data_IF_618290474565
#
_entry.id   IF_618290474565
#
_cell.length_a   1.000
_cell.length_b   1.000
_cell.length_c   1.000
_cell.angle_alpha   90.00
_cell.angle_beta   90.00
_cell.angle_gamma   90.00
#
_symmetry.space_group_name_H-M   'P 1'
#
loop_
_entity.id
_entity.type
_entity.pdbx_description
1 polymer ?
#
# COMPACT_ATOMS: atom_id res chain seq x y z
N UNK A 1 1.71 -3.28 -8.77
CA UNK A 1 0.48 -3.19 -7.82
C UNK A 1 -0.03 -4.29 -6.91
N UNK A 2 -0.35 -3.50 -5.75
CA UNK A 2 -1.16 -4.68 -5.13
C UNK A 2 -0.28 -5.22 -3.58
N UNK A 3 0.64 -4.19 -3.39
CA UNK A 3 1.57 -3.96 -2.32
C UNK A 3 2.09 -2.46 -1.82
N UNK A 4 3.18 -2.93 -1.26
CA UNK A 4 3.87 -1.87 -0.46
C UNK A 4 3.49 -0.54 -1.71
N UNK A 5 3.60 -1.11 -2.78
CA UNK A 5 3.34 -0.26 -3.93
C UNK A 5 2.09 0.50 -4.44
N UNK A 6 1.80 -0.37 -3.59
CA UNK A 6 0.08 0.12 -4.35
C UNK A 6 -0.57 0.68 -3.20
N UNK A 7 -1.62 0.14 -3.33
CA UNK A 7 -3.21 0.59 -2.42
C UNK A 7 -4.35 -0.35 -2.32
N UNK A 8 -5.75 0.16 -1.63
CA UNK A 8 -6.97 -0.67 -1.49
C UNK A 8 -7.73 -0.32 -0.52
N UNK A 9 -8.00 -1.13 -0.36
CA UNK A 9 -9.59 -1.08 0.18
C UNK A 9 -9.10 -2.06 1.85
N UNK A 10 -10.14 -1.48 3.07
CA UNK A 10 -9.81 -2.59 4.34
C UNK A 10 -10.90 -2.48 5.21
N UNK A 11 -11.91 -3.47 5.53
CA UNK A 11 -12.91 -3.24 5.84
C UNK A 11 -12.97 -3.92 7.48
N UNK A 12 -13.22 -3.05 8.31
CA UNK A 12 -12.70 -3.81 10.11
C UNK A 12 -14.22 -3.95 10.17
N UNK A 13 -14.72 -4.80 10.94
CA UNK A 13 -15.89 -5.24 11.71
C UNK A 13 -15.65 -5.30 13.46
N UNK A 14 -15.71 -4.38 13.66
CA UNK A 14 -15.26 -4.86 15.31
C UNK A 14 -16.02 -5.49 16.00
N UNK A 15 -16.19 -6.76 17.13
CA UNK A 15 -16.82 -7.15 17.93
C UNK A 15 -18.29 -6.26 18.09
N UNK A 16 -17.69 -5.40 18.60
CA UNK A 16 -19.08 -4.14 18.72
C UNK A 16 -18.75 -2.45 18.05
N UNK A 17 -19.93 -2.37 17.40
CA UNK A 17 -19.99 -0.97 17.01
C UNK A 17 -20.19 -1.18 15.42
N UNK A 18 -20.04 -0.53 14.61
CA UNK A 18 -20.57 -0.14 13.37
C UNK A 18 -19.09 -0.59 12.27
N UNK A 19 -19.24 -1.50 11.13
CA UNK A 19 -18.74 -1.52 10.51
C UNK A 19 -17.52 -0.45 10.25
N UNK A 20 -16.56 -0.01 9.82
CA UNK A 20 -15.58 0.83 8.98
C UNK A 20 -14.80 0.30 7.58
N UNK A 21 -14.53 1.17 7.00
CA UNK A 21 -13.70 0.95 5.56
C UNK A 21 -12.91 2.31 6.11
N UNK A 22 -11.61 1.60 5.42
CA UNK A 22 -10.18 2.42 5.49
C UNK A 22 -9.95 2.46 4.17
N UNK A 23 -10.40 3.46 3.16
CA UNK A 23 -9.22 3.43 1.99
C UNK A 23 -7.81 3.98 1.94
N UNK A 24 -6.84 3.48 1.48
CA UNK A 24 -5.47 3.54 1.22
C UNK A 24 -5.72 3.47 -0.12
N UNK A 25 -6.26 3.61 -1.10
CA UNK A 25 -6.05 3.97 -2.73
C UNK A 25 -4.24 4.97 -2.78
N UNK A 26 -4.11 4.53 -4.03
CA UNK A 26 -2.98 5.41 -4.71
C UNK A 26 -3.93 6.91 -4.72
N UNK A 27 -3.32 8.12 -4.41
CA UNK A 27 -3.60 9.28 -4.86
C UNK A 27 -2.52 9.84 -5.72
N UNK A 28 -3.16 10.94 -6.66
CA UNK A 28 -1.96 11.72 -7.37
C UNK A 28 -0.86 12.18 -6.69
N UNK A 29 -0.06 12.35 -7.60
CA UNK A 29 1.31 13.00 -6.51
C UNK A 29 0.76 14.57 -6.78
N UNK A 30 1.41 15.16 -5.16
CA UNK A 30 0.88 16.95 -5.08
C UNK A 30 1.61 17.93 -6.38
N UNK A 31 2.57 17.28 -7.24
CA UNK A 31 2.67 18.35 -8.75
C UNK A 31 1.84 17.18 -9.86
N UNK A 32 0.69 16.59 -9.93
CA UNK A 32 -0.30 16.06 -11.01
C UNK A 32 -0.79 17.25 -11.26
N UNK A 33 -1.30 17.52 -12.73
CA UNK A 33 -1.85 18.47 -13.34
C UNK A 33 -2.96 17.93 -14.07
N UNK A 34 -4.10 18.56 -14.17
CA UNK A 34 -5.02 17.97 -15.35
C UNK A 34 -4.58 17.46 -16.73
N UNK A 35 -3.50 18.81 -17.18
CA UNK A 35 -2.94 18.13 -18.54
C UNK A 35 -1.06 17.96 -18.64
N UNK A 36 -0.81 17.04 -17.57
CA UNK A 36 0.45 16.58 -16.92
C UNK A 36 0.71 15.42 -18.30
N UNK A 37 -0.29 14.74 -18.69
CA UNK A 37 -0.01 13.40 -19.83
C UNK A 37 -0.32 14.47 -20.71
N UNK A 38 0.76 14.08 -22.30
CA UNK A 38 0.70 14.23 -23.51
C UNK A 38 0.22 12.81 -24.41
N UNK A 39 0.14 13.27 -25.51
CA UNK A 39 -0.39 12.12 -26.44
C UNK A 39 0.82 10.73 -26.56
N UNK A 40 2.30 11.58 -26.35
CA UNK A 40 3.58 10.70 -26.81
C UNK A 40 3.83 10.32 -25.94
N UNK A 41 3.45 9.97 -24.76
CA UNK A 41 3.66 9.94 -23.18
C UNK A 41 3.30 8.47 -23.04
N UNK A 42 4.50 7.54 -22.69
CA UNK A 42 4.81 6.40 -21.99
C UNK A 42 3.82 5.73 -21.15
N UNK A 43 2.72 4.60 -21.33
CA UNK A 43 2.20 4.38 -20.66
C UNK A 43 3.22 4.03 -19.09
N UNK A 44 4.19 3.41 -19.19
CA UNK A 44 4.47 2.83 -18.36
C UNK A 44 6.25 3.87 -17.49
N UNK A 45 5.34 5.18 -17.92
CA UNK A 45 6.61 6.46 -17.64
C UNK A 45 6.19 6.27 -15.70
N UNK A 46 7.51 7.26 -14.79
CA UNK A 46 7.17 7.08 -13.77
C UNK A 46 5.97 8.54 -13.61
N UNK A 47 5.44 9.35 -14.87
CA UNK A 47 3.97 10.08 -14.57
C UNK A 47 3.14 9.48 -13.93
N UNK A 48 2.70 7.87 -14.60
CA UNK A 48 2.18 7.71 -14.42
C UNK A 48 1.70 6.51 -12.51
N UNK A 49 3.09 6.72 -12.00
CA UNK A 49 3.07 6.45 -10.74
C UNK A 49 2.25 7.36 -10.12
N UNK A 50 1.11 6.13 -9.19
CA UNK A 50 0.32 6.58 -7.79
C UNK A 50 0.89 6.95 -6.70
N UNK A 51 1.06 7.69 -6.00
CA UNK A 51 1.63 7.53 -4.42
C UNK A 51 0.65 6.83 -3.47
N UNK A 52 1.52 5.82 -3.19
CA UNK A 52 0.67 4.67 -2.64
C UNK A 52 0.39 4.11 -1.32
N UNK A 53 -0.93 3.93 -0.87
CA UNK A 53 -1.26 3.96 0.53
C UNK A 53 -0.91 3.11 1.47
N UNK A 54 -1.01 1.69 0.93
CA UNK A 54 -0.76 0.56 1.72
C UNK A 54 -0.09 0.58 3.14
N UNK A 55 1.18 0.94 3.35
CA UNK A 55 1.23 1.17 4.38
C UNK A 55 0.92 1.89 5.35
N UNK A 56 0.62 3.09 5.21
CA UNK A 56 -0.22 4.13 5.92
C UNK A 56 -1.13 3.59 6.02
N UNK A 57 -2.42 2.70 5.22
CA UNK A 57 -3.73 2.95 5.40
C UNK A 57 -3.21 1.26 6.26
N UNK A 58 -2.28 0.79 6.68
CA UNK A 58 -2.31 -1.09 7.64
C UNK A 58 -1.52 -0.10 8.91
N UNK A 59 -1.19 0.78 8.43
CA UNK A 59 -0.72 2.26 9.95
C UNK A 59 -1.68 2.55 10.66
N UNK A 60 -2.67 3.25 9.78
CA UNK A 60 -3.72 3.83 10.62
C UNK A 60 -4.97 2.81 11.03
N UNK A 61 -5.14 1.46 10.19
CA UNK A 61 -5.49 0.11 10.98
C UNK A 61 -4.92 0.13 12.85
N UNK A 62 -3.82 -0.35 12.36
CA UNK A 62 -3.22 -0.81 13.48
C UNK A 62 -3.00 0.31 14.76
N UNK A 63 -3.29 1.80 14.36
CA UNK A 63 -3.33 2.86 15.47
C UNK A 63 -4.82 2.48 16.38
N UNK A 64 -5.86 2.17 15.69
CA UNK A 64 -7.37 2.06 15.84
C UNK A 64 -7.66 0.65 16.60
N UNK A 65 -7.15 -0.24 16.43
CA UNK A 65 -6.93 -1.52 16.20
C UNK A 65 -6.09 -2.39 16.75
N UNK A 66 -5.05 -2.38 16.52
CA UNK A 66 -3.64 -3.14 16.70
C UNK A 66 -3.55 -3.12 18.66
N UNK A 67 -2.52 -4.48 18.57
CA UNK A 67 -2.58 -4.55 20.02
C UNK A 67 -0.21 -4.80 19.96
N UNK A 68 -0.08 -5.38 19.19
CA UNK A 68 1.31 -5.64 18.85
C UNK A 68 2.06 -3.51 18.57
N UNK A 69 3.18 -4.07 18.90
CA UNK A 69 4.42 -2.98 18.63
C UNK A 69 4.28 -3.02 17.05
N UNK A 70 4.36 -1.99 16.32
CA UNK A 70 4.28 -1.68 14.90
C UNK A 70 6.03 -2.36 14.42
N UNK A 71 6.52 -2.09 15.22
CA UNK A 71 7.90 -2.29 14.62
C UNK A 71 7.77 -4.04 14.64
N UNK A 72 7.41 -4.74 15.54
CA UNK A 72 7.66 -6.09 15.63
C UNK A 72 6.84 -6.68 14.94
N UNK A 73 5.84 -5.95 14.06
CA UNK A 73 4.82 -6.21 12.78
C UNK A 73 5.55 -6.40 11.14
N UNK A 74 6.42 -4.77 11.33
CA UNK A 74 7.19 -5.00 9.69
C UNK A 74 8.04 -5.43 10.32
N UNK A 75 9.29 -5.87 11.00
CA UNK A 75 10.87 -6.49 10.83
C UNK A 75 10.40 -7.83 9.94
N UNK A 76 9.34 -8.76 10.05
CA UNK A 76 9.37 -9.65 9.49
C UNK A 76 9.45 -9.99 7.90
N UNK A 77 8.58 -8.63 7.56
CA UNK A 77 9.11 -7.81 6.14
C UNK A 77 10.13 -7.57 5.82
N UNK A 78 11.15 -6.78 6.72
CA UNK A 78 12.53 -6.60 6.33
C UNK A 78 13.44 -7.55 6.27
N UNK A 79 12.81 -8.56 7.39
CA UNK A 79 14.13 -9.61 7.10
C UNK A 79 14.11 -10.11 5.56
N UNK A 80 12.72 -10.71 5.60
CA UNK A 80 12.70 -10.90 3.75
C UNK A 80 13.12 -10.34 2.93
N UNK A 81 12.92 -9.18 3.12
CA UNK A 81 13.65 -8.46 1.84
C UNK A 81 15.22 -8.11 1.95
N UNK A 82 15.92 -8.27 3.15
CA UNK A 82 17.23 -8.07 3.57
C UNK A 82 17.84 -9.96 3.25
N UNK A 83 16.99 -10.74 3.53
CA UNK A 83 17.70 -12.11 3.51
C UNK A 83 17.81 -13.24 2.09
N UNK A 84 16.26 -12.64 1.62
CA UNK A 84 15.86 -12.83 0.55
C UNK A 84 14.53 -13.87 1.15
N UNK A 85 13.92 -15.16 -0.40
CA UNK A 85 13.31 -16.12 0.29
C UNK A 85 13.32 -16.97 -1.22
N UNK A 86 12.96 -18.07 -0.96
CA UNK A 86 12.65 -19.19 -2.28
C UNK A 86 11.57 -18.92 -3.00
N UNK A 87 11.30 -18.28 -4.35
CA UNK A 87 10.30 -18.33 -5.00
C UNK A 87 9.78 -19.98 -5.31
N UNK A 88 8.65 -20.20 -5.44
CA UNK A 88 8.21 -21.27 -6.19
C UNK A 88 8.48 -20.90 -7.78
N UNK A 89 7.63 -22.28 -8.33
CA UNK A 89 7.99 -22.12 -10.03
C UNK A 89 7.14 -21.40 -10.66
N UNK A 90 5.73 -21.27 -9.86
CA UNK A 90 5.36 -20.06 -10.15
C UNK A 90 5.65 -18.30 -10.18
N UNK A 91 6.76 -18.11 -9.67
CA UNK A 91 6.70 -16.91 -9.13
C UNK A 91 8.05 -16.80 -9.63
N UNK A 92 9.09 -17.52 -9.77
CA UNK A 92 10.34 -17.14 -10.36
C UNK A 92 11.06 -16.81 -12.14
#
# INVERSE_FOLDING_TARGET
AGNIGGGGFMVVHPTKGSPIVIDYRETAPAKATRTMFKKDDSPYSHKVVGTPGTVRGMHLAHEKHGHLRWKSLVLPAVELAEKGYILDKHHA
#
